data_IF_892208558180
#
_entry.id   IF_892208558180
#
_cell.length_a   1.000
_cell.length_b   1.000
_cell.length_c   1.000
_cell.angle_alpha   90.00
_cell.angle_beta   90.00
_cell.angle_gamma   90.00
#
_symmetry.space_group_name_H-M   'P 1'
#
loop_
_entity.id
_entity.type
_entity.pdbx_description
1 polymer ?
#
# COMPACT_ATOMS: atom_id res chain seq x y z
N UNK A 1 1.71 4.98 11.15
CA UNK A 1 2.26 4.48 11.46
C UNK A 1 4.12 4.16 11.58
N UNK A 2 5.22 4.45 12.20
CA UNK A 2 6.35 4.49 11.99
C UNK A 2 7.07 2.91 12.55
N UNK A 3 6.59 2.35 12.76
CA UNK A 3 7.03 0.59 12.29
C UNK A 3 7.20 0.31 10.87
N UNK A 4 6.84 1.03 10.35
CA UNK A 4 6.60 0.45 8.83
C UNK A 4 7.50 1.42 7.99
N UNK A 5 7.85 2.49 8.62
CA UNK A 5 9.21 3.12 7.97
C UNK A 5 10.04 2.08 7.73
N UNK A 6 10.46 0.74 8.22
CA UNK A 6 11.79 -0.33 7.84
C UNK A 6 10.88 -1.39 7.00
N UNK A 7 11.28 -1.06 5.86
CA UNK A 7 11.01 -2.46 4.81
C UNK A 7 11.42 -3.40 5.16
N UNK A 8 12.35 -3.98 5.69
CA UNK A 8 11.93 -5.47 6.11
C UNK A 8 10.88 -5.63 6.88
N UNK A 9 10.16 -5.10 7.88
CA UNK A 9 8.72 -5.15 9.01
C UNK A 9 7.38 -5.06 7.49
N UNK A 10 7.75 -4.76 6.48
CA UNK A 10 6.59 -4.64 5.74
C UNK A 10 7.20 -6.04 5.08
N UNK A 11 8.19 -6.66 4.47
CA UNK A 11 8.60 -7.98 3.89
C UNK A 11 8.19 -9.57 5.16
N UNK A 12 8.24 -8.89 6.32
CA UNK A 12 8.36 -9.89 7.50
C UNK A 12 6.26 -9.72 7.46
N UNK A 13 5.80 -8.81 7.15
CA UNK A 13 4.19 -8.67 7.21
C UNK A 13 3.63 -9.53 5.85
N UNK A 14 4.11 -9.40 4.57
CA UNK A 14 3.72 -10.27 3.33
C UNK A 14 3.81 -11.64 3.98
N UNK A 15 5.11 -11.86 4.44
CA UNK A 15 5.45 -13.44 4.69
C UNK A 15 4.55 -14.04 5.40
N UNK A 16 3.82 -13.20 6.10
CA UNK A 16 2.92 -14.03 6.85
C UNK A 16 1.45 -14.41 6.17
N UNK A 17 1.14 -13.85 4.85
CA UNK A 17 0.27 -13.36 4.73
C UNK A 17 -0.09 -15.18 3.93
N UNK A 18 -1.29 -15.83 4.05
CA UNK A 18 -1.61 -16.96 3.86
C UNK A 18 -1.48 -17.05 2.00
N UNK A 19 -0.87 -18.00 1.28
CA UNK A 19 -0.78 -18.10 -0.28
C UNK A 19 -2.66 -17.90 -0.53
N UNK A 20 -3.36 -18.46 -0.18
CA UNK A 20 -5.05 -18.11 -0.43
C UNK A 20 -5.17 -17.06 -0.86
N UNK A 21 -4.60 -16.26 0.08
CA UNK A 21 -4.82 -14.78 -0.02
C UNK A 21 -4.39 -13.67 -0.79
N UNK A 22 -3.57 -14.51 -2.10
CA UNK A 22 -2.59 -14.08 -2.68
C UNK A 22 -3.44 -13.81 -4.52
N UNK A 23 -3.47 -13.14 -4.92
CA UNK A 23 -3.82 -12.86 -6.36
C UNK A 23 -3.09 -12.69 -7.17
N UNK A 24 -2.75 -13.81 -7.72
CA UNK A 24 -2.04 -13.30 -9.47
C UNK A 24 -2.66 -13.16 -10.65
N UNK A 25 -3.00 -11.39 -10.80
CA UNK A 25 -3.53 -10.62 -11.56
C UNK A 25 -3.44 -11.65 -12.78
N UNK A 26 -2.43 -11.25 -13.82
CA UNK A 26 -1.60 -11.34 -14.92
C UNK A 26 -2.24 -13.01 -15.28
N UNK A 27 -1.65 -14.13 -14.58
CA UNK A 27 -1.61 -15.49 -15.27
C UNK A 27 -0.25 -15.11 -15.55
N UNK A 28 0.93 -14.48 -15.42
CA UNK A 28 2.26 -14.50 -15.42
C UNK A 28 3.02 -15.91 -14.53
N UNK A 29 3.52 -16.35 -15.19
CA UNK A 29 4.40 -17.33 -14.47
C UNK A 29 4.88 -16.82 -13.62
N UNK A 30 5.87 -15.92 -14.03
CA UNK A 30 6.91 -14.94 -13.19
C UNK A 30 6.08 -13.82 -11.67
N UNK A 31 4.76 -13.78 -11.83
CA UNK A 31 4.23 -13.61 -10.76
C UNK A 31 4.22 -14.67 -9.60
N UNK A 32 3.96 -15.77 -9.91
CA UNK A 32 4.70 -16.99 -8.90
C UNK A 32 5.49 -17.09 -8.64
N UNK A 33 6.59 -17.39 -9.37
CA UNK A 33 8.36 -17.27 -8.95
C UNK A 33 8.91 -16.06 -8.06
N UNK A 34 8.20 -14.94 -8.45
CA UNK A 34 8.59 -13.70 -7.34
C UNK A 34 8.17 -14.13 -5.83
N UNK A 35 7.09 -14.51 -5.87
CA UNK A 35 5.65 -14.81 -4.84
C UNK A 35 6.48 -15.55 -3.84
N UNK A 36 6.86 -16.56 -4.70
CA UNK A 36 7.84 -17.88 -3.78
C UNK A 36 8.56 -17.61 -3.35
N UNK A 37 9.91 -16.05 -4.21
CA UNK A 37 11.32 -16.31 -4.23
C UNK A 37 11.04 -14.86 -2.68
N UNK A 38 9.79 -14.18 -2.49
CA UNK A 38 9.29 -13.90 -1.25
C UNK A 38 8.77 -14.55 0.33
N UNK A 39 8.33 -15.36 -0.43
CA UNK A 39 7.51 -16.28 1.19
C UNK A 39 8.02 -17.37 1.56
N UNK A 40 9.00 -17.75 0.58
CA UNK A 40 9.91 -19.17 1.18
C UNK A 40 11.11 -18.59 1.66
N UNK A 41 11.38 -19.17 3.05
CA UNK A 41 12.59 -18.48 3.42
C UNK A 41 13.95 -19.17 2.63
N UNK A 42 13.81 -20.55 2.06
CA UNK A 42 14.92 -21.17 1.48
C UNK A 42 15.38 -19.65 -0.11
N UNK A 43 14.58 -19.72 -0.43
CA UNK A 43 14.44 -18.46 -1.64
C UNK A 43 14.97 -16.99 -1.24
N UNK A 44 13.92 -16.88 -0.05
CA UNK A 44 14.61 -15.01 0.49
C UNK A 44 15.80 -14.89 0.67
N UNK A 45 16.23 -16.48 1.50
CA UNK A 45 17.66 -15.93 1.40
C UNK A 45 18.53 -15.15 0.06
N UNK A 46 18.35 -15.49 -1.12
CA UNK A 46 18.96 -14.94 -2.41
C UNK A 46 18.47 -13.47 -2.43
N UNK A 47 18.09 -12.73 -2.10
CA UNK A 47 17.31 -11.20 -1.74
C UNK A 47 18.40 -10.47 -1.14
N UNK A 48 18.99 -9.44 -1.57
CA UNK A 48 19.93 -8.89 -0.74
C UNK A 48 19.43 -7.52 -0.57
N UNK A 49 19.61 -6.96 0.89
CA UNK A 49 18.98 -5.58 0.97
C UNK A 49 19.66 -4.78 0.91
N UNK A 50 19.33 -3.50 0.64
CA UNK A 50 20.14 -2.26 0.20
C UNK A 50 19.51 -0.96 0.11
N UNK A 51 18.68 -0.94 1.86
CA UNK A 51 17.80 0.32 1.60
C UNK A 51 18.40 0.93 3.01
N UNK A 52 19.99 1.04 3.08
CA UNK A 52 20.58 1.88 4.03
C UNK A 52 20.48 3.14 2.96
N UNK A 53 21.06 4.01 4.49
CA UNK A 53 21.12 5.62 4.17
C UNK A 53 21.96 5.95 3.08
N UNK A 54 23.55 4.82 3.38
CA UNK A 54 24.29 5.48 2.34
C UNK A 54 24.64 4.44 0.66
N UNK A 55 23.21 3.22 0.75
CA UNK A 55 22.94 2.10 -0.27
C UNK A 55 22.51 2.63 -1.33
N UNK A 56 22.98 2.54 -2.88
CA UNK A 56 22.51 2.47 -3.89
C UNK A 56 21.09 2.05 -3.80
N UNK A 57 19.90 2.64 -4.35
CA UNK A 57 18.84 2.24 -4.58
C UNK A 57 18.72 0.85 -5.85
N UNK A 58 17.47 -0.20 -5.45
CA UNK A 58 16.53 0.22 -4.94
C UNK A 58 16.17 -0.74 -3.86
N UNK A 59 15.51 -0.82 -2.61
CA UNK A 59 15.71 -1.51 -1.51
C UNK A 59 16.11 -2.83 -1.52
N UNK A 60 15.96 -3.77 -2.46
CA UNK A 60 16.41 -5.38 -2.79
C UNK A 60 16.64 -5.44 -4.06
N UNK A 61 17.51 -6.11 -4.14
CA UNK A 61 17.44 -6.65 -5.31
C UNK A 61 17.90 -8.73 -5.27
N UNK A 62 17.71 -9.60 -6.50
CA UNK A 62 17.63 -10.33 -6.45
C UNK A 62 18.24 -11.19 -7.65
N UNK A 63 19.92 -11.41 -7.90
CA UNK A 63 20.77 -11.98 -8.72
C UNK A 63 20.59 -13.01 -9.26
N UNK A 64 19.90 -13.91 -8.55
CA UNK A 64 19.09 -15.25 -9.08
C UNK A 64 18.21 -15.11 -10.32
N UNK A 65 17.39 -14.25 -9.95
CA UNK A 65 16.15 -13.80 -10.53
C UNK A 65 16.05 -12.69 -11.64
N UNK A 66 17.30 -11.90 -11.62
CA UNK A 66 17.52 -10.61 -12.44
C UNK A 66 16.41 -9.85 -12.00
N UNK A 67 15.73 -9.72 -10.44
CA UNK A 67 14.93 -8.66 -10.63
C UNK A 67 15.07 -8.11 -9.39
N UNK A 68 14.72 -6.86 -8.96
CA UNK A 68 14.75 -5.57 -8.09
C UNK A 68 13.21 -5.33 -7.64
N UNK A 69 13.38 -4.84 -6.33
CA UNK A 69 12.51 -4.26 -5.57
C UNK A 69 12.77 -2.84 -4.86
N UNK A 70 11.40 -2.37 -5.07
CA UNK A 70 11.59 -1.04 -3.80
C UNK A 70 10.19 -0.71 -3.48
N UNK A 71 9.99 -0.69 -2.09
CA UNK A 71 9.12 -0.88 -1.33
C UNK A 71 8.61 0.83 -0.94
N UNK A 72 7.23 0.74 -1.10
CA UNK A 72 6.67 1.94 -0.43
C UNK A 72 5.15 2.34 0.21
N UNK A 73 5.20 2.95 0.52
CA UNK A 73 3.57 3.03 1.41
C UNK A 73 3.22 4.18 0.70
N UNK A 74 1.47 3.73 0.74
CA UNK A 74 0.14 4.36 0.35
C UNK A 74 -0.84 4.83 1.81
N UNK A 75 -1.50 5.82 1.55
CA UNK A 75 -1.90 6.06 2.42
C UNK A 75 -3.23 6.60 2.42
N UNK A 76 -4.60 7.38 2.90
CA UNK A 76 -5.18 8.02 2.97
C UNK A 76 -5.84 9.15 3.10
N UNK A 77 -4.84 9.16 4.44
CA UNK A 77 -4.73 10.46 5.56
C UNK A 77 -3.56 11.67 4.78
N UNK A 78 -2.80 10.88 3.55
CA UNK A 78 -2.06 12.23 3.34
C UNK A 78 -2.62 13.24 1.69
N UNK A 79 -2.44 14.32 2.18
CA UNK A 79 -2.98 15.50 1.04
C UNK A 79 -2.10 16.84 1.51
N UNK A 80 -2.25 17.35 0.13
CA UNK A 80 -1.88 18.69 0.36
C UNK A 80 -2.67 19.71 0.52
N UNK A 81 -2.21 20.91 1.87
CA UNK A 81 -2.96 21.54 2.02
C UNK A 81 -2.88 22.96 1.03
N UNK A 82 -3.63 23.73 1.85
CA UNK A 82 -4.03 24.95 0.50
C UNK A 82 -2.62 25.83 -0.02
N UNK A 83 -1.23 25.64 1.10
CA UNK A 83 -0.29 25.87 0.87
C UNK A 83 1.01 24.78 -0.14
N UNK A 84 0.02 23.84 -0.42
CA UNK A 84 1.31 23.31 -1.54
C UNK A 84 1.53 21.88 -0.29
N UNK A 85 1.83 22.54 0.79
CA UNK A 85 2.80 21.45 1.55
C UNK A 85 2.18 20.01 2.05
N UNK A 86 2.66 18.99 1.58
CA UNK A 86 1.98 17.29 2.04
C UNK A 86 1.95 17.85 3.56
N UNK A 87 0.41 16.82 4.02
CA UNK A 87 -0.05 16.73 5.83
C UNK A 87 -0.73 15.49 6.10
N UNK A 88 0.34 15.13 6.96
CA UNK A 88 -0.45 13.94 7.14
C UNK A 88 -0.62 14.19 8.92
N UNK A 89 -2.04 14.90 9.57
CA UNK A 89 -2.27 14.68 10.48
C UNK A 89 -1.98 13.62 11.67
N UNK A 90 -2.51 12.06 11.24
CA UNK A 90 -2.19 10.72 11.90
C UNK A 90 -0.76 10.86 12.58
N UNK A 91 0.26 10.96 11.44
CA UNK A 91 1.45 10.27 11.38
C UNK A 91 2.06 11.69 12.30
N UNK A 92 1.57 12.78 12.15
CA UNK A 92 2.03 13.92 13.52
C UNK A 92 1.48 13.74 14.64
N UNK A 93 0.27 13.46 14.72
CA UNK A 93 -0.24 13.27 16.64
C UNK A 93 0.57 11.68 16.92
N UNK A 94 0.68 10.92 16.03
CA UNK A 94 1.51 10.04 16.31
C UNK A 94 2.84 9.76 16.78
N UNK A 95 3.62 10.70 15.87
CA UNK A 95 5.47 11.21 16.33
C UNK A 95 5.09 11.95 17.63
N UNK A 96 4.43 13.28 17.79
CA UNK A 96 4.53 13.42 19.13
C UNK A 96 3.93 12.90 20.43
N UNK A 97 2.98 11.45 20.54
CA UNK A 97 3.06 10.67 21.55
C UNK A 97 3.79 9.66 21.85
N UNK A 98 4.57 9.56 20.55
CA UNK A 98 5.86 8.71 20.67
C UNK A 98 6.94 9.18 21.51
N UNK A 99 7.35 10.67 21.26
CA UNK A 99 8.72 11.71 21.45
C UNK A 99 8.07 11.57 22.90
N UNK A 100 6.74 11.82 23.79
CA UNK A 100 5.92 12.07 25.33
C UNK A 100 6.51 10.83 25.85
N UNK A 101 6.06 9.73 24.91
CA UNK A 101 6.52 8.62 25.68
C UNK A 101 8.20 7.87 25.77
N UNK A 102 9.04 8.35 24.72
CA UNK A 102 10.21 8.22 24.81
C UNK A 102 10.86 9.31 25.69
N UNK A 103 10.62 10.37 25.83
CA UNK A 103 11.11 11.39 27.12
C UNK A 103 10.72 11.00 28.25
N UNK A 104 9.31 9.98 28.63
CA UNK A 104 8.73 9.34 29.95
C UNK A 104 9.85 8.36 30.35
N UNK A 105 10.50 8.26 29.50
CA UNK A 105 12.03 6.99 29.50
C UNK A 105 10.73 5.51 29.28
N UNK A 106 10.24 5.30 29.04
CA UNK A 106 9.38 3.70 28.68
C UNK A 106 10.45 2.93 28.10
N UNK A 107 11.58 3.22 27.35
CA UNK A 107 12.06 2.34 26.58
C UNK A 107 13.18 2.29 27.52
N UNK A 108 13.12 2.85 28.47
CA UNK A 108 14.46 2.57 29.35
C UNK A 108 13.79 1.63 30.55
N UNK A 109 12.38 1.53 31.05
CA UNK A 109 11.72 0.79 31.37
C UNK A 109 11.55 -1.02 31.38
N UNK A 110 11.48 -0.76 30.13
CA UNK A 110 11.21 -1.91 29.28
C UNK A 110 12.67 -2.48 28.23
N UNK A 111 13.49 -2.93 28.42
CA UNK A 111 14.86 -3.21 27.97
C UNK A 111 14.61 -4.05 26.33
N UNK A 112 14.18 -4.35 26.46
CA UNK A 112 13.34 -5.36 25.57
C UNK A 112 12.43 -5.35 24.27
N UNK A 113 11.92 -3.99 24.77
CA UNK A 113 11.12 -3.37 23.49
C UNK A 113 12.28 -2.54 22.76
N UNK A 114 12.12 -3.00 21.12
CA UNK A 114 13.14 -2.55 20.25
C UNK A 114 12.38 -1.10 19.90
N UNK A 115 10.51 -0.66 19.45
CA UNK A 115 10.23 0.37 19.63
C UNK A 115 8.50 0.49 20.38
N UNK A 116 7.92 1.68 19.73
CA UNK A 116 6.77 2.21 20.38
C UNK A 116 6.07 2.24 19.30
N UNK A 117 5.01 1.09 18.92
CA UNK A 117 3.70 1.77 18.16
C UNK A 117 2.37 2.52 18.69
N UNK A 118 2.30 3.36 18.03
CA UNK A 118 0.88 4.10 18.82
C UNK A 118 0.00 4.56 17.64
N UNK A 119 -1.23 3.77 17.63
CA UNK A 119 -2.45 3.92 16.86
C UNK A 119 -3.23 5.52 17.58
N UNK A 120 -3.06 6.37 17.01
CA UNK A 120 -3.19 8.05 17.12
C UNK A 120 -4.41 8.20 16.49
N UNK A 121 -5.80 8.54 17.32
CA UNK A 121 -7.08 8.73 17.15
C UNK A 121 -7.10 9.96 16.78
N UNK A 122 -7.09 11.28 15.46
CA UNK A 122 -6.81 12.27 15.11
C UNK A 122 -8.40 13.28 15.76
N UNK A 123 -9.32 12.91 15.98
CA UNK A 123 -10.16 13.37 16.33
C UNK A 123 -11.09 14.11 15.46
N UNK A 124 -10.35 14.10 14.13
CA UNK A 124 -11.05 14.30 12.68
C UNK A 124 -12.47 13.62 12.26
N UNK A 125 -13.69 14.15 11.36
CA UNK A 125 -14.38 13.82 11.14
C UNK A 125 -13.71 12.53 9.74
N UNK A 126 -14.25 11.52 10.11
CA UNK A 126 -13.92 10.28 8.96
C UNK A 126 -13.67 10.62 7.68
N UNK A 127 -14.38 11.33 7.29
CA UNK A 127 -14.57 11.75 5.48
C UNK A 127 -12.76 13.06 5.82
N UNK A 128 -12.74 13.88 6.58
CA UNK A 128 -11.40 14.43 6.61
C UNK A 128 -10.37 13.68 6.79
N UNK A 129 -10.51 12.89 7.98
CA UNK A 129 -9.44 11.89 7.96
C UNK A 129 -9.22 10.39 6.80
N UNK A 130 -10.16 10.37 6.70
CA UNK A 130 -10.15 9.22 5.68
C UNK A 130 -11.02 9.07 3.98
N UNK A 131 -10.27 9.86 2.77
CA UNK A 131 -10.74 9.98 1.66
C UNK A 131 -10.39 9.41 0.44
N UNK A 132 -11.33 8.72 -0.11
CA UNK A 132 -10.67 8.37 -1.44
C UNK A 132 -10.01 9.26 -2.34
N UNK A 133 -10.55 10.33 -2.70
CA UNK A 133 -9.55 11.33 -3.38
C UNK A 133 -7.97 11.61 -2.79
N UNK A 134 -8.27 11.44 -0.92
CA UNK A 134 -6.83 11.28 -1.02
C UNK A 134 -5.66 10.40 -1.23
N UNK A 135 -6.74 9.24 -1.12
CA UNK A 135 -5.65 7.67 -1.43
C UNK A 135 -5.41 7.83 -2.83
N UNK A 136 -6.05 8.04 -3.99
CA UNK A 136 -5.99 7.94 -4.82
C UNK A 136 -4.79 9.07 -5.41
N UNK A 137 -4.76 9.74 -4.59
CA UNK A 137 -3.90 11.10 -5.19
C UNK A 137 -2.73 11.23 -4.23
N UNK A 138 -2.43 10.07 -3.09
CA UNK A 138 -1.51 10.00 -2.50
C UNK A 138 -0.76 8.67 -3.24
N UNK A 139 -1.27 7.22 -3.43
CA UNK A 139 -1.26 6.78 -4.29
C UNK A 139 -0.40 7.33 -6.07
N UNK A 140 -0.99 7.98 -6.96
CA UNK A 140 -0.78 8.20 -7.79
C UNK A 140 0.72 9.09 -7.68
N UNK A 141 0.69 9.84 -6.45
CA UNK A 141 1.44 10.83 -6.27
C UNK A 141 3.05 9.44 -5.86
N UNK A 142 3.20 8.75 -5.00
CA UNK A 142 4.07 7.94 -4.84
C UNK A 142 4.64 7.02 -5.49
N UNK A 143 3.32 6.01 -6.44
CA UNK A 143 3.96 5.68 -8.02
C UNK A 143 4.71 6.25 -8.99
N UNK A 144 4.35 7.70 -8.77
CA UNK A 144 4.75 8.57 -10.19
C UNK A 144 6.11 9.14 -9.54
N UNK A 145 6.70 9.20 -8.47
CA UNK A 145 7.44 9.30 -7.64
C UNK A 145 9.30 8.01 -7.88
N UNK A 146 8.59 6.86 -7.83
CA UNK A 146 9.13 6.22 -7.50
C UNK A 146 9.59 5.33 -9.13
N UNK A 147 8.61 5.82 -10.04
CA UNK A 147 8.57 5.26 -11.39
C UNK A 147 9.58 6.30 -12.06
N UNK A 148 9.75 7.56 -11.82
CA UNK A 148 11.11 8.33 -12.15
C UNK A 148 12.74 7.81 -11.68
N UNK A 149 12.50 7.12 -10.50
CA UNK A 149 13.57 6.72 -9.99
C UNK A 149 13.89 5.15 -11.05
N UNK A 150 13.32 4.79 -11.67
CA UNK A 150 13.56 3.40 -12.41
C UNK A 150 14.97 3.91 -13.30
N UNK A 151 15.28 4.80 -13.54
CA UNK A 151 16.43 4.86 -14.71
C UNK A 151 17.47 5.06 -13.74
N UNK A 152 17.72 5.08 -12.63
CA UNK A 152 18.76 5.10 -11.53
C UNK A 152 18.87 3.93 -11.50
N UNK A 153 17.50 2.71 -10.98
CA UNK A 153 17.87 1.55 -10.39
C UNK A 153 18.26 0.69 -11.93
N UNK A 154 17.83 0.83 -12.95
CA UNK A 154 18.42 0.01 -14.08
C UNK A 154 19.98 0.62 -14.39
N UNK A 155 20.84 1.81 -13.86
CA UNK A 155 22.10 1.93 -13.70
C UNK A 155 22.96 1.29 -12.99
N UNK A 156 22.09 1.06 -11.38
CA UNK A 156 22.50 0.48 -10.52
C UNK A 156 22.29 -1.09 -10.99
N UNK A 157 21.47 -1.36 -11.54
CA UNK A 157 21.39 -3.18 -11.74
C UNK A 157 20.74 -3.58 -13.03
N UNK A 158 21.43 -3.34 -14.66
CA UNK A 158 21.05 -3.52 -15.48
C UNK A 158 20.75 -4.92 -16.18
N UNK A 159 19.68 -4.68 -17.10
CA UNK A 159 18.52 -5.94 -17.32
C UNK A 159 17.74 -6.82 -16.14
N UNK A 160 17.78 -5.88 -15.35
CA UNK A 160 16.76 -6.62 -13.80
C UNK A 160 15.69 -6.00 -14.16
N UNK A 161 14.34 -6.92 -14.12
CA UNK A 161 13.02 -6.55 -13.61
C UNK A 161 12.76 -5.42 -12.61
N UNK A 162 12.08 -4.75 -12.73
CA UNK A 162 11.63 -3.55 -11.77
C UNK A 162 10.18 -3.94 -11.01
N UNK A 163 10.55 -4.54 -9.53
CA UNK A 163 8.93 -4.33 -8.58
C UNK A 163 8.92 -3.45 -8.14
N UNK A 164 7.38 -3.04 -7.86
CA UNK A 164 7.08 -2.05 -6.96
C UNK A 164 6.54 -2.93 -5.90
N UNK A 165 6.98 -2.99 -4.52
CA UNK A 165 6.04 -3.36 -3.71
C UNK A 165 5.03 -2.42 -2.38
N UNK A 166 4.21 -2.04 -2.68
CA UNK A 166 3.39 -1.32 -2.08
C UNK A 166 2.50 -1.93 -1.06
N UNK A 167 3.01 -1.24 0.39
CA UNK A 167 1.95 -1.64 1.51
C UNK A 167 1.35 -0.36 1.45
N UNK A 168 -0.47 -0.87 1.16
CA UNK A 168 -1.32 0.05 1.33
C UNK A 168 -1.82 0.26 2.52
N UNK A 169 -1.79 1.09 3.47
CA UNK A 169 -2.34 1.48 4.30
C UNK A 169 -3.33 2.31 4.55
N UNK A 170 -4.46 2.62 3.32
CA UNK A 170 -5.57 2.95 3.74
C UNK A 170 -6.49 2.36 3.66
N UNK A 171 -7.59 2.47 4.33
CA UNK A 171 -9.13 2.23 4.82
C UNK A 171 -9.32 0.93 3.47
N UNK A 172 -10.72 0.72 4.01
CA UNK A 172 -11.07 0.03 3.06
C UNK A 172 -12.64 1.10 2.98
N UNK A 173 -12.91 1.05 1.33
CA UNK A 173 -14.00 1.95 0.72
C UNK A 173 -15.34 1.24 0.30
N UNK A 174 -16.25 2.15 -0.06
CA UNK A 174 -17.53 1.56 -0.67
C UNK A 174 -18.10 2.75 -1.04
N UNK A 175 -18.28 2.70 -3.03
CA UNK A 175 -19.34 3.38 -3.27
C UNK A 175 -20.66 3.35 -3.34
N UNK A 176 -21.57 4.15 -3.17
CA UNK A 176 -22.73 4.19 -2.31
C UNK A 176 -23.69 4.50 -4.11
N UNK A 177 -24.93 4.40 -3.79
CA UNK A 177 -25.95 4.27 -5.42
C UNK A 177 -25.63 5.93 -5.40
N UNK A 178 -26.01 6.81 -5.02
CA UNK A 178 -26.46 8.34 -4.90
C UNK A 178 -25.93 8.75 -3.00
N UNK A 179 -25.71 10.08 -3.52
CA UNK A 179 -25.85 10.94 -2.03
C UNK A 179 -26.83 10.85 -1.15
N UNK A 180 -27.59 10.63 -1.46
CA UNK A 180 -29.20 10.33 -0.16
C UNK A 180 -28.23 9.11 0.02
N UNK A 181 -27.86 7.77 -0.42
CA UNK A 181 -27.76 6.21 0.49
C UNK A 181 -26.35 6.65 1.35
N UNK A 182 -25.42 7.62 0.21
CA UNK A 182 -24.02 8.04 1.24
C UNK A 182 -24.64 8.60 2.50
N UNK A 183 -24.68 9.90 2.40
CA UNK A 183 -25.84 10.08 3.39
C UNK A 183 -26.22 9.39 4.53
N UNK A 184 -27.01 8.30 4.59
CA UNK A 184 -27.81 6.86 5.39
C UNK A 184 -26.59 6.04 5.43
N UNK A 185 -25.36 6.31 4.47
CA UNK A 185 -24.79 5.13 4.69
C UNK A 185 -23.36 5.43 5.87
N UNK A 186 -23.20 7.20 5.58
CA UNK A 186 -22.61 7.67 7.12
C UNK A 186 -23.33 7.68 8.18
N UNK A 187 -24.57 8.33 8.18
CA UNK A 187 -25.39 8.01 9.75
C UNK A 187 -25.86 6.65 10.29
N UNK A 188 -25.99 5.73 9.46
CA UNK A 188 -26.75 4.87 10.12
C UNK A 188 -26.05 3.22 9.69
N UNK A 189 -24.63 3.37 8.95
CA UNK A 189 -23.76 2.22 8.45
C UNK A 189 -24.39 1.31 8.04
N UNK A 190 -25.72 1.51 7.28
CA UNK A 190 -26.58 0.51 6.63
C UNK A 190 -26.76 0.78 5.32
N UNK A 191 -26.75 -0.09 3.99
CA UNK A 191 -26.99 0.37 2.94
C UNK A 191 -26.52 -0.23 1.96
N UNK A 192 -27.14 -0.46 0.36
CA UNK A 192 -26.35 -1.36 -0.64
C UNK A 192 -25.12 -0.02 -1.09
N UNK A 193 -24.00 -0.60 -1.17
CA UNK A 193 -23.27 -0.31 -1.78
C UNK A 193 -22.21 -0.91 -2.18
N UNK A 194 -21.61 -0.27 -3.16
CA UNK A 194 -20.46 -1.28 -3.72
C UNK A 194 -19.36 -1.59 -3.24
N UNK A 195 -18.43 -2.47 -2.53
CA UNK A 195 -17.11 -2.53 -2.55
C UNK A 195 -16.32 -2.19 -3.28
N UNK A 196 -15.21 -1.65 -2.55
CA UNK A 196 -13.91 -1.02 -3.83
C UNK A 196 -13.49 -2.09 -3.49
N UNK A 197 -12.97 -2.59 -4.80
CA UNK A 197 -11.65 -3.36 -5.42
C UNK A 197 -10.11 -2.68 -5.78
N UNK A 198 -9.39 -2.37 -4.71
CA UNK A 198 -8.60 -1.32 -5.60
C UNK A 198 -7.78 -2.08 -6.54
N UNK A 199 -7.56 -3.34 -6.32
CA UNK A 199 -6.86 -4.20 -7.37
C UNK A 199 -7.19 -3.90 -8.86
N UNK A 200 -8.46 -3.69 -8.88
CA UNK A 200 -9.37 -3.41 -10.35
C UNK A 200 -9.93 -1.66 -10.33
N UNK A 201 -9.81 -1.40 -9.63
CA UNK A 201 -9.91 0.56 -9.94
C UNK A 201 -8.91 1.02 -10.69
N UNK A 202 -10.17 1.18 -11.73
CA UNK A 202 -9.79 1.80 -13.16
C UNK A 202 -8.71 2.90 -12.75
N UNK A 203 -8.36 4.11 -12.23
CA UNK A 203 -8.03 5.21 -11.77
C UNK A 203 -6.65 5.23 -11.23
N UNK A 204 -6.83 3.79 -10.45
CA UNK A 204 -5.22 3.11 -9.90
C UNK A 204 -4.45 2.81 -11.05
N UNK A 205 -5.21 1.77 -11.76
CA UNK A 205 -4.57 0.73 -12.85
C UNK A 205 -3.86 1.85 -13.85
N UNK A 206 -4.72 2.75 -14.40
CA UNK A 206 -4.02 3.58 -15.12
C UNK A 206 -2.88 4.74 -15.12
N UNK A 207 -2.65 4.70 -14.09
CA UNK A 207 -1.19 5.08 -13.33
C UNK A 207 -0.02 4.24 -13.53
N UNK A 208 -0.23 3.22 -13.48
CA UNK A 208 0.76 2.23 -14.35
C UNK A 208 1.26 2.25 -15.67
N UNK A 209 -0.28 2.13 -16.36
CA UNK A 209 -0.44 2.22 -17.86
C UNK A 209 0.78 2.53 -18.73
N UNK A 210 1.48 2.16 -19.39
CA UNK A 210 2.73 2.82 -20.12
C UNK A 210 4.03 2.80 -19.45
N UNK A 211 4.05 2.51 -18.28
CA UNK A 211 5.33 3.23 -17.31
C UNK A 211 6.28 1.58 -17.53
N UNK A 212 7.03 1.96 -17.27
CA UNK A 212 8.48 0.85 -17.42
C UNK A 212 8.65 0.30 -15.96
N UNK A 213 7.41 0.14 -15.08
CA UNK A 213 7.69 -0.90 -14.07
C UNK A 213 7.19 -2.25 -15.33
N UNK A 214 7.87 -3.54 -14.41
CA UNK A 214 7.91 -4.65 -14.51
C UNK A 214 6.63 -5.47 -13.49
N UNK A 215 6.15 -4.83 -13.05
CA UNK A 215 5.35 -5.76 -11.92
C UNK A 215 5.24 -4.63 -10.56
N UNK A 216 4.10 -4.87 -10.10
CA UNK A 216 3.57 -4.20 -8.76
C UNK A 216 3.36 -5.67 -7.80
N UNK A 217 3.34 -5.69 -6.47
CA UNK A 217 3.00 -6.29 -5.82
C UNK A 217 1.99 -5.19 -4.55
N UNK A 218 0.99 -5.35 -4.26
CA UNK A 218 0.12 -4.95 -3.87
C UNK A 218 -0.42 -5.20 -2.71
N UNK A 219 0.08 -4.67 -1.35
CA UNK A 219 -0.49 -5.44 -0.25
C UNK A 219 -1.28 -4.83 0.62
N UNK A 220 -2.48 -5.31 0.50
CA UNK A 220 -3.36 -4.62 1.84
C UNK A 220 -4.05 -4.94 2.75
N UNK A 221 -3.05 -5.27 3.79
CA UNK A 221 -2.89 -5.98 5.35
C UNK A 221 -4.68 -5.39 5.95
N UNK A 222 -5.24 -3.64 5.79
CA UNK A 222 -6.24 -3.25 6.46
C UNK A 222 -7.33 -2.89 6.09
N UNK A 223 -7.56 -3.53 4.64
CA UNK A 223 -8.83 -3.57 4.05
C UNK A 223 -9.62 -4.27 4.30
N UNK A 224 -10.03 -4.52 5.72
CA UNK A 224 -11.55 -4.91 6.07
C UNK A 224 -12.69 -4.75 5.55
N UNK A 225 -13.47 -5.85 5.64
CA UNK A 225 -14.91 -5.48 5.04
C UNK A 225 -15.90 -6.73 6.43
N UNK A 226 -16.53 -5.84 7.71
CA UNK A 226 -16.80 -6.92 8.89
C UNK A 226 -18.57 -7.39 8.27
N UNK A 227 -18.97 -7.43 6.75
CA UNK A 227 -20.08 -8.03 6.95
C UNK A 227 -20.04 -9.22 5.94
N UNK A 228 -18.65 -9.70 5.80
CA UNK A 228 -18.19 -11.42 5.45
C UNK A 228 -18.56 -11.65 4.31
N UNK A 229 -19.55 -11.08 3.54
CA UNK A 229 -19.99 -10.76 2.29
C UNK A 229 -18.87 -11.33 0.96
N UNK A 230 -17.33 -9.81 1.21
CA UNK A 230 -17.01 -9.77 0.09
C UNK A 230 -15.19 -10.60 0.54
N UNK A 231 -14.64 -11.70 -0.05
CA UNK A 231 -13.36 -11.86 0.54
C UNK A 231 -12.10 -11.07 -0.42
N UNK A 232 -12.15 -10.14 -0.26
CA UNK A 232 -10.27 -9.18 -1.55
C UNK A 232 -9.47 -10.04 -1.22
N UNK A 233 -8.49 -9.83 -1.77
CA UNK A 233 -7.35 -10.91 -1.55
C UNK A 233 -6.45 -9.54 -0.69
N UNK A 234 -6.08 -9.98 0.15
CA UNK A 234 -4.76 -9.50 0.71
C UNK A 234 -3.27 -8.79 0.24
N UNK A 235 -3.27 -9.28 -0.72
CA UNK A 235 -2.43 -9.24 -1.69
C UNK A 235 -2.43 -9.25 -3.06
N UNK A 236 -2.54 -8.80 -4.16
CA UNK A 236 -2.05 -8.50 -5.47
C UNK A 236 -0.75 -8.57 -6.30
N UNK A 237 -0.41 -9.50 -7.25
CA UNK A 237 0.69 -9.39 -7.65
C UNK A 237 0.06 -8.92 -9.39
N UNK A 238 0.68 -8.01 -10.37
CA UNK A 238 0.37 -7.62 -11.67
C UNK A 238 1.69 -8.00 -12.62
N UNK A 239 1.53 -8.54 -13.40
CA UNK A 239 2.70 -7.79 -14.49
C UNK A 239 1.89 -6.72 -15.61
N UNK A 240 2.81 -5.70 -15.18
CA UNK A 240 2.63 -4.54 -15.81
C UNK A 240 2.08 -4.97 -17.53
N UNK A 241 2.83 -5.17 -17.86
CA UNK A 241 3.01 -5.36 -19.46
C UNK A 241 2.14 -6.50 -19.89
N UNK A 242 1.19 -6.86 -19.09
CA UNK A 242 0.01 -7.61 -19.25
C UNK A 242 -1.34 -6.78 -18.73
N UNK A 243 -1.56 -5.75 -18.09
CA UNK A 243 -2.68 -5.08 -17.49
C UNK A 243 -4.00 -4.95 -18.67
N UNK A 244 -3.67 -5.28 -19.93
CA UNK A 244 -4.63 -6.04 -21.00
C UNK A 244 -5.87 -7.00 -20.98
N UNK A 245 -4.91 -8.15 -19.64
CA UNK A 245 -5.95 -8.94 -19.84
C UNK A 245 -7.03 -8.79 -18.29
N UNK A 246 -6.42 -7.73 -17.80
CA UNK A 246 -7.58 -7.25 -16.95
C UNK A 246 -8.25 -5.93 -17.03
N UNK A 247 -8.31 -5.27 -18.11
CA UNK A 247 -8.49 -4.17 -18.36
C UNK A 247 -10.17 -4.20 -18.83
N UNK A 248 -10.95 -5.34 -19.33
CA UNK A 248 -12.46 -6.06 -19.20
C UNK A 248 -13.45 -5.90 -17.58
N UNK A 249 -12.16 -6.18 -16.21
CA UNK A 249 -12.71 -6.08 -15.00
C UNK A 249 -12.21 -4.95 -14.85
N UNK A 250 -12.04 -4.09 -15.14
CA UNK A 250 -11.40 -2.85 -14.25
C UNK A 250 -13.11 -2.32 -14.44
N UNK A 251 -13.30 -1.55 -12.85
CA UNK A 251 -14.12 -0.81 -12.46
C UNK A 251 -13.64 0.65 -12.10
N UNK A 252 -14.77 1.29 -12.93
CA UNK A 252 -14.36 3.13 -12.60
C UNK A 252 -15.62 2.97 -11.35
N UNK A 253 -15.18 3.86 -10.41
CA UNK A 253 -15.59 4.11 -9.25
C UNK A 253 -16.22 5.91 -9.09
N UNK A 254 -17.16 6.01 -9.15
CA UNK A 254 -17.54 7.89 -8.58
C UNK A 254 -16.73 8.21 -7.17
N UNK A 255 -15.94 8.76 -7.59
CA UNK A 255 -15.02 9.34 -6.17
C UNK A 255 -15.92 9.83 -5.28
N UNK A 256 -17.22 11.09 -5.58
CA UNK A 256 -17.96 12.14 -5.10
C UNK A 256 -18.94 10.94 -3.59
N UNK A 257 -18.92 9.30 -4.46
CA UNK A 257 -19.96 8.49 -3.76
C UNK A 257 -19.04 7.64 -3.15
N UNK A 258 -17.72 7.80 -3.11
CA UNK A 258 -16.81 6.87 -2.04
C UNK A 258 -17.01 7.43 -0.78
N UNK A 259 -16.96 6.35 0.36
CA UNK A 259 -16.95 6.52 1.60
C UNK A 259 -16.00 5.33 2.70
N UNK A 260 -14.78 5.81 3.16
CA UNK A 260 -14.41 4.82 3.80
C UNK A 260 -15.17 3.73 5.21
N UNK A 261 -14.86 2.77 5.04
CA UNK A 261 -15.78 1.74 6.23
C UNK A 261 -15.13 1.28 7.52
N UNK A 262 -13.79 2.59 7.85
CA UNK A 262 -13.29 2.73 8.90
C UNK A 262 -14.34 3.68 9.62
N UNK A 263 -14.14 3.17 11.44
CA UNK A 263 -15.35 4.34 12.58
C UNK A 263 -13.86 4.42 13.08
#
# INVERSE_FOLDING_TARGET
MNYLDNENNIIQMLQRVPTSEIWLMTEDDSEKEIMESLLLESKFIKWHYSAGKADPPPDYYNDSLHIMMDVMRVDDHSHLSDKGKLINPTNIKESKIQNELKKLGVLNTFPNTQNIVVNAITDLPTNEDHNYNFYLSSFSRVINKHLKSIPIYKENHPNYKTIFLVLDESSGYVQCENEDKKRVFIENQNGEARVHNCFLDFDFIQTLKDSDLDYLIWFCPYKWWSNNKVDLPRVSVLSVSRINLIEPYLQKYDSNLMVSTER
#
